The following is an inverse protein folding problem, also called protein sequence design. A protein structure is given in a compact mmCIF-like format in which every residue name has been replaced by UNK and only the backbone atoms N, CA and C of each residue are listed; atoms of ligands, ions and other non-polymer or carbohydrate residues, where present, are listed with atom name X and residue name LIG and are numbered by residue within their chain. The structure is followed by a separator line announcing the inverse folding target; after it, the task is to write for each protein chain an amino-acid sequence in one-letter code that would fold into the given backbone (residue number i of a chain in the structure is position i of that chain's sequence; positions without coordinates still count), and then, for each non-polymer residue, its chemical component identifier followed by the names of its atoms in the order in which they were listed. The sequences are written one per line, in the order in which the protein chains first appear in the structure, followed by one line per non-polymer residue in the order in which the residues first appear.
data_IF_576957924340
#
_entry.id   IF_576957924340
#
_cell.length_a   1.000
_cell.length_b   1.000
_cell.length_c   1.000
_cell.angle_alpha   90.00
_cell.angle_beta   90.00
_cell.angle_gamma   90.00
#
_symmetry.space_group_name_H-M   'P 1'
#
loop_
_entity.id
_entity.type
_entity.pdbx_description
1 polymer ?
#
# COMPACT_ATOMS: atom_id res chain seq x y z
N UNK A 1 4.48 4.95 -8.33
CA UNK A 1 3.67 4.01 -8.04
C UNK A 1 2.78 4.81 -8.30
N UNK A 2 1.70 4.43 -9.44
CA UNK A 2 0.48 5.07 -10.20
C UNK A 2 -0.48 3.82 -9.76
N UNK A 3 -2.05 5.20 -9.38
CA UNK A 3 -3.14 4.71 -9.77
C UNK A 3 -4.19 5.79 -10.87
N UNK A 4 -4.60 4.69 -11.19
CA UNK A 4 -5.52 5.36 -12.24
C UNK A 4 -4.67 6.14 -13.55
N UNK A 5 -3.45 5.87 -13.71
CA UNK A 5 -2.52 6.55 -14.37
C UNK A 5 -2.18 7.51 -13.88
N UNK A 6 -2.41 8.02 -12.74
CA UNK A 6 -2.20 9.27 -12.31
C UNK A 6 -0.98 8.29 -11.03
N UNK A 7 0.34 9.50 -10.64
CA UNK A 7 0.62 9.75 -9.35
C UNK A 7 0.24 9.18 -8.47
N UNK A 8 0.67 8.51 -7.44
CA UNK A 8 0.17 8.27 -6.01
C UNK A 8 0.20 9.22 -4.96
N UNK A 9 -1.12 10.09 -4.78
CA UNK A 9 -0.38 11.24 -3.64
C UNK A 9 -0.12 10.82 -2.21
N UNK A 10 -0.12 11.99 -1.52
CA UNK A 10 0.10 11.80 -0.22
C UNK A 10 -0.88 11.17 0.78
N UNK A 11 -2.33 11.64 0.25
CA UNK A 11 -3.34 10.85 1.34
C UNK A 11 -3.21 9.08 0.52
N UNK A 12 -3.11 8.86 -0.11
CA UNK A 12 -3.11 7.57 -1.04
C UNK A 12 -1.84 6.53 -0.66
N UNK A 13 -1.04 7.27 -0.20
CA UNK A 13 0.28 6.18 0.60
C UNK A 13 1.47 6.96 0.40
N UNK A 14 2.14 7.42 -0.74
CA UNK A 14 3.07 8.20 -1.26
C UNK A 14 4.32 7.87 -0.28
N UNK A 15 4.96 7.46 -0.54
CA UNK A 15 6.01 6.84 -1.82
C UNK A 15 5.60 4.95 -2.05
N UNK A 16 4.89 4.80 -0.26
CA UNK A 16 4.42 3.42 -1.37
C UNK A 16 3.85 2.85 -0.15
N UNK A 17 2.62 1.66 -0.60
CA UNK A 17 1.90 1.13 0.09
C UNK A 17 1.53 -0.06 -0.22
N UNK A 18 1.11 -1.37 0.90
CA UNK A 18 0.56 -2.19 0.22
C UNK A 18 -0.95 -2.56 0.32
N UNK A 19 -1.00 -3.43 -0.75
CA UNK A 19 -2.57 -3.52 -2.02
C UNK A 19 -2.91 -4.82 -1.46
N UNK A 20 -3.86 -5.61 -1.18
CA UNK A 20 -4.47 -6.77 -0.80
C UNK A 20 -5.92 -6.35 -1.41
N UNK A 21 -6.34 -7.00 -3.03
CA UNK A 21 -7.44 -7.01 -3.73
C UNK A 21 -8.13 -8.11 -2.62
N UNK A 22 -9.21 -7.92 -3.23
CA UNK A 22 -10.89 -8.14 -2.04
C UNK A 22 -10.90 -8.29 -1.03
N UNK A 23 -9.77 -7.48 0.10
CA UNK A 23 -9.59 -6.97 1.48
C UNK A 23 -10.28 -6.07 1.77
N UNK A 24 -10.28 -5.89 3.09
CA UNK A 24 -10.89 -4.82 3.62
C UNK A 24 -9.64 -3.87 3.84
N UNK A 25 -10.17 -2.35 3.74
CA UNK A 25 -9.35 -1.35 3.28
C UNK A 25 -7.82 -1.03 4.68
N UNK A 26 -8.05 -1.59 5.51
CA UNK A 26 -7.04 -1.78 7.29
C UNK A 26 -6.17 -2.66 6.50
N UNK A 27 -6.15 -3.81 5.82
CA UNK A 27 -5.23 -4.39 5.38
C UNK A 27 -4.25 -3.56 3.81
N UNK A 28 -4.95 -2.62 3.35
CA UNK A 28 -3.84 -2.27 2.49
C UNK A 28 -3.31 -0.43 3.13
N UNK A 29 -2.05 -0.98 3.95
CA UNK A 29 -1.14 0.04 4.51
C UNK A 29 -0.38 0.57 3.58
N UNK A 30 -1.16 2.38 4.48
CA UNK A 30 0.02 3.36 3.35
C UNK A 30 1.03 3.71 4.25
N UNK A 31 1.93 4.46 3.50
CA UNK A 31 3.43 4.72 3.95
C UNK A 31 4.07 3.86 4.40
N UNK A 32 4.21 2.68 3.38
CA UNK A 32 5.26 1.42 3.61
C UNK A 32 6.71 1.83 3.68
N UNK A 33 7.33 1.61 4.98
CA UNK A 33 8.94 1.82 4.79
C UNK A 33 9.70 0.71 5.06
N UNK A 34 8.64 -0.32 5.07
CA UNK A 34 9.47 -2.10 5.57
C UNK A 34 8.65 -3.13 5.35
N UNK A 35 8.95 -4.32 5.22
CA UNK A 35 8.43 -5.74 5.44
C UNK A 35 9.04 -6.39 5.95
N UNK A 36 8.45 -7.38 6.73
CA UNK A 36 9.48 -8.57 7.45
C UNK A 36 8.33 -9.11 6.83
N UNK A 37 8.99 -10.76 6.61
CA UNK A 37 8.57 -12.36 6.63
C UNK A 37 8.16 -13.13 7.78
N UNK A 38 7.29 -13.65 8.06
CA UNK A 38 7.53 -14.41 9.40
C UNK A 38 6.95 -15.94 9.06
N UNK A 39 7.68 -17.47 9.40
CA UNK A 39 7.13 -18.22 9.18
C UNK A 39 5.72 -18.48 10.21
N UNK A 40 4.75 -19.30 9.72
CA UNK A 40 3.82 -19.69 10.60
C UNK A 40 4.28 -20.26 11.50
#
# INVERSE_FOLDING_TARGET
MRVDGADLSLDHGYPARIIVPALPGVHNTKWVAGIEFHKR
#
